data_IF_702317177876
#
_entry.id   IF_702317177876
#
_cell.length_a   1.000
_cell.length_b   1.000
_cell.length_c   1.000
_cell.angle_alpha   90.00
_cell.angle_beta   90.00
_cell.angle_gamma   90.00
#
_symmetry.space_group_name_H-M   'P 1'
#
loop_
_entity.id
_entity.type
_entity.pdbx_description
1 polymer ?
#
# COMPACT_ATOMS: atom_id res chain seq x y z
N UNK A 1 -4.72 -1.83 19.59
CA UNK A 1 -3.56 -1.19 19.51
C UNK A 1 -2.35 -0.99 18.55
N UNK A 2 -2.79 -0.53 17.83
CA UNK A 2 -1.85 -0.30 16.47
C UNK A 2 -0.41 -0.04 16.65
N UNK A 3 0.29 -0.81 16.49
CA UNK A 3 1.64 -0.69 16.46
C UNK A 3 2.33 0.47 15.35
N UNK A 4 2.62 1.47 15.32
CA UNK A 4 2.97 2.55 14.87
C UNK A 4 4.00 1.89 14.18
N UNK A 5 3.59 1.85 13.01
CA UNK A 5 4.88 1.49 11.94
C UNK A 5 6.39 1.78 12.56
N UNK A 6 7.32 1.50 12.82
CA UNK A 6 8.41 2.14 13.42
C UNK A 6 9.47 2.08 12.34
N UNK A 7 9.16 3.13 10.74
CA UNK A 7 10.16 2.92 9.87
C UNK A 7 10.93 3.29 10.04
N UNK A 8 12.15 2.49 11.21
CA UNK A 8 13.56 3.52 11.53
C UNK A 8 14.28 3.05 10.46
N UNK A 9 13.58 3.83 9.13
CA UNK A 9 14.92 3.75 7.78
C UNK A 9 15.52 5.02 7.98
N UNK A 10 16.93 4.81 8.83
CA UNK A 10 18.12 6.40 9.12
C UNK A 10 18.38 5.84 7.41
N UNK A 11 17.34 6.83 6.75
CA UNK A 11 18.01 7.72 5.51
C UNK A 11 19.38 8.07 6.07
N UNK A 12 20.28 8.39 5.77
CA UNK A 12 21.47 9.30 5.84
C UNK A 12 21.65 9.87 4.52
N UNK A 13 20.75 10.58 3.57
CA UNK A 13 20.58 11.47 2.81
C UNK A 13 21.73 12.40 3.08
N UNK A 14 22.85 12.21 3.15
CA UNK A 14 24.24 13.50 2.79
C UNK A 14 23.96 13.75 1.33
N UNK A 15 23.10 14.51 1.23
CA UNK A 15 23.20 15.25 0.19
C UNK A 15 24.00 16.59 -0.48
N UNK A 16 25.45 15.99 -1.23
CA UNK A 16 26.00 16.64 -1.49
C UNK A 16 26.02 17.10 -2.92
N UNK A 17 25.96 18.88 -3.08
CA UNK A 17 25.77 19.53 -4.59
C UNK A 17 26.71 19.46 -5.55
N UNK A 18 26.40 18.61 -6.77
CA UNK A 18 26.90 18.46 -7.79
C UNK A 18 27.24 19.93 -8.36
N UNK A 19 28.28 20.63 -7.76
CA UNK A 19 28.64 22.18 -8.50
C UNK A 19 29.88 21.43 -9.48
N UNK A 20 29.74 21.38 -10.76
CA UNK A 20 30.83 21.10 -11.57
C UNK A 20 31.65 22.63 -11.65
N UNK A 21 32.56 22.66 -11.51
CA UNK A 21 33.35 23.75 -11.85
C UNK A 21 34.40 23.76 -13.64
N UNK A 22 33.61 25.17 -13.86
CA UNK A 22 33.60 25.21 -15.63
C UNK A 22 35.14 25.31 -15.75
N UNK A 23 35.53 25.02 -17.28
CA UNK A 23 36.17 25.25 -17.74
C UNK A 23 35.78 24.87 -19.63
N UNK A 24 35.63 25.65 -20.50
CA UNK A 24 35.53 26.05 -22.03
C UNK A 24 37.02 25.23 -22.42
N UNK A 25 36.42 24.24 -23.62
CA UNK A 25 37.45 24.90 -24.88
C UNK A 25 36.24 23.74 -25.93
N UNK A 26 36.10 23.59 -27.27
CA UNK A 26 35.28 23.25 -27.86
C UNK A 26 36.58 23.23 -28.82
N UNK A 27 36.29 21.67 -29.42
CA UNK A 27 36.83 20.60 -30.86
C UNK A 27 35.97 19.61 -31.19
N UNK A 28 36.10 20.08 -32.45
CA UNK A 28 34.70 18.78 -33.22
C UNK A 28 35.14 18.13 -34.28
N UNK A 29 34.54 17.17 -33.92
CA UNK A 29 34.81 15.72 -34.97
C UNK A 29 35.55 14.28 -34.55
N UNK A 30 34.44 13.70 -34.22
CA UNK A 30 34.66 12.30 -34.39
C UNK A 30 33.84 11.68 -33.98
N UNK A 31 33.31 10.39 -34.94
CA UNK A 31 32.26 9.29 -34.26
C UNK A 31 32.54 8.67 -33.34
N UNK A 32 31.91 8.28 -32.80
CA UNK A 32 32.32 7.13 -31.96
C UNK A 32 30.57 7.11 -31.46
N UNK A 33 30.44 5.61 -31.61
CA UNK A 33 28.71 5.53 -31.10
C UNK A 33 28.86 4.84 -30.09
N UNK A 34 27.90 5.42 -29.21
CA UNK A 34 27.89 5.39 -27.56
C UNK A 34 26.32 4.72 -27.72
N UNK A 35 27.00 3.43 -27.00
CA UNK A 35 25.85 2.64 -26.85
C UNK A 35 25.21 3.13 -25.37
N UNK A 36 24.55 4.20 -25.52
CA UNK A 36 23.73 4.86 -24.44
C UNK A 36 22.04 4.90 -24.83
N UNK A 37 21.78 4.56 -25.90
CA UNK A 37 20.44 4.24 -26.10
C UNK A 37 19.81 2.95 -26.19
N UNK A 38 19.88 2.22 -24.60
CA UNK A 38 18.85 1.75 -24.24
C UNK A 38 17.52 2.26 -23.65
N UNK A 39 16.94 2.36 -24.07
CA UNK A 39 15.01 3.02 -24.28
C UNK A 39 14.72 2.90 -22.89
N UNK A 40 14.11 4.12 -22.37
CA UNK A 40 13.16 4.82 -21.01
C UNK A 40 12.74 3.41 -20.38
N UNK A 41 13.59 3.08 -19.50
CA UNK A 41 13.25 2.27 -18.27
C UNK A 41 13.69 3.24 -17.36
N UNK A 42 13.10 3.61 -16.64
CA UNK A 42 12.95 4.83 -15.49
C UNK A 42 14.34 4.03 -14.58
N UNK A 43 14.90 5.22 -13.82
CA UNK A 43 16.58 5.12 -13.17
C UNK A 43 16.45 3.79 -12.36
N UNK A 44 17.10 2.65 -12.51
CA UNK A 44 16.80 1.65 -11.56
C UNK A 44 17.30 1.40 -10.00
N UNK A 45 17.95 2.75 -9.49
CA UNK A 45 17.98 3.22 -8.04
C UNK A 45 16.66 3.48 -7.50
N UNK A 46 15.84 4.71 -8.21
CA UNK A 46 14.71 4.84 -7.86
C UNK A 46 13.79 4.02 -7.70
N UNK A 47 13.98 2.86 -8.67
CA UNK A 47 12.95 1.70 -8.85
C UNK A 47 13.14 0.93 -7.43
N UNK A 48 14.44 0.68 -7.51
CA UNK A 48 15.03 0.07 -6.20
C UNK A 48 14.39 0.59 -5.00
N UNK A 49 14.28 2.03 -4.80
CA UNK A 49 14.04 3.01 -3.72
C UNK A 49 12.64 2.91 -3.38
N UNK A 50 11.95 2.71 -4.95
CA UNK A 50 9.90 2.67 -4.61
C UNK A 50 9.70 1.26 -3.90
N UNK A 51 10.43 0.21 -3.81
CA UNK A 51 10.00 -1.27 -3.21
C UNK A 51 9.28 -0.93 -2.05
N UNK A 52 10.23 -0.39 -0.89
CA UNK A 52 8.92 -0.29 0.03
C UNK A 52 8.09 0.18 0.39
N UNK A 53 7.42 1.67 -0.47
CA UNK A 53 5.92 2.06 -0.88
C UNK A 53 5.03 0.77 -1.25
N UNK A 54 5.57 0.13 -2.63
CA UNK A 54 5.12 -1.30 -3.20
C UNK A 54 4.93 -1.77 -2.10
N UNK A 55 5.67 -2.28 -1.17
CA UNK A 55 5.41 -3.30 -0.12
C UNK A 55 4.52 -2.43 0.93
N UNK A 56 3.90 -1.39 1.31
CA UNK A 56 3.30 -0.80 1.87
C UNK A 56 2.06 -0.90 1.13
N UNK A 57 1.97 -0.52 -0.07
CA UNK A 57 0.67 -0.31 -0.72
C UNK A 57 -0.18 -2.15 -0.52
N UNK A 58 1.02 -2.91 -0.72
CA UNK A 58 0.04 -4.70 -0.39
C UNK A 58 0.01 -4.58 0.61
N UNK A 59 0.03 -4.40 1.62
CA UNK A 59 -0.54 -4.55 3.16
C UNK A 59 -1.68 -3.70 3.54
N UNK A 60 -1.76 -2.61 2.99
CA UNK A 60 -2.48 -1.35 3.08
C UNK A 60 -4.05 -2.02 2.02
N UNK A 61 -3.73 -2.39 0.78
CA UNK A 61 -4.76 -3.09 0.18
C UNK A 61 -5.91 -3.90 0.86
N UNK A 62 -4.80 -4.91 1.69
CA UNK A 62 -5.20 -6.14 2.67
C UNK A 62 -5.96 -5.65 3.82
N UNK A 63 -5.11 -4.78 4.43
CA UNK A 63 -5.92 -4.25 5.78
C UNK A 63 -7.39 -3.13 5.83
N UNK A 64 -7.41 -2.78 4.51
CA UNK A 64 -8.65 -1.53 4.51
C UNK A 64 -9.68 -1.81 4.92
N UNK A 65 -9.75 -3.21 4.91
CA UNK A 65 -11.78 -3.72 4.69
C UNK A 65 -11.97 -3.71 6.19
N UNK A 66 -10.43 -3.85 7.41
CA UNK A 66 -10.89 -4.05 8.18
C UNK A 66 -10.67 -2.71 9.26
N UNK A 67 -9.89 -1.77 8.71
CA UNK A 67 -10.20 -0.66 8.98
C UNK A 67 -11.39 0.43 8.86
N UNK A 68 -11.77 -0.02 7.64
CA UNK A 68 -13.35 1.02 6.89
C UNK A 68 -14.11 0.14 8.16
N UNK A 69 -13.98 -1.16 8.61
CA UNK A 69 -15.28 -1.88 9.31
C UNK A 69 -15.03 -1.34 10.32
N UNK A 70 -13.86 -1.18 11.45
CA UNK A 70 -13.58 -0.39 12.92
C UNK A 70 -14.53 1.19 12.80
N UNK A 71 -13.80 1.70 11.50
CA UNK A 71 -14.17 3.27 11.38
C UNK A 71 -15.85 3.14 11.76
N UNK A 72 -16.29 2.59 10.65
CA UNK A 72 -17.95 2.66 10.40
C UNK A 72 -18.65 2.25 11.56
N UNK A 73 -18.14 0.83 12.51
CA UNK A 73 -18.94 0.53 13.29
C UNK A 73 -19.05 2.13 14.50
N UNK A 74 -18.00 2.68 14.64
CA UNK A 74 -18.31 3.99 15.71
C UNK A 74 -19.01 5.07 15.00
N UNK A 75 -19.45 4.88 13.57
CA UNK A 75 -20.46 5.62 12.87
C UNK A 75 -22.04 5.45 13.11
N UNK A 76 -21.92 4.17 12.59
CA UNK A 76 -23.24 3.56 12.73
C UNK A 76 -23.79 3.59 14.30
N UNK A 77 -23.15 3.82 14.80
CA UNK A 77 -23.68 3.50 16.59
C UNK A 77 -24.18 4.69 17.07
N UNK A 78 -23.96 6.28 16.41
CA UNK A 78 -24.34 7.31 16.10
C UNK A 78 -25.85 7.79 15.79
N UNK A 79 -26.06 7.04 14.39
CA UNK A 79 -26.86 7.13 13.57
C UNK A 79 -28.12 7.16 14.09
N UNK A 80 -28.58 5.96 14.81
CA UNK A 80 -30.53 6.26 15.28
C UNK A 80 -30.17 8.00 15.90
N UNK A 81 -29.49 8.42 16.74
CA UNK A 81 -29.89 9.47 17.24
C UNK A 81 -29.69 10.62 16.39
N UNK A 82 -28.40 10.72 15.56
CA UNK A 82 -28.52 11.70 14.64
C UNK A 82 -29.72 12.23 13.84
N UNK A 83 -30.53 10.97 13.47
CA UNK A 83 -31.91 11.17 12.28
C UNK A 83 -32.94 10.83 13.27
N UNK A 84 -33.06 10.86 14.74
CA UNK A 84 -34.48 10.74 15.29
C UNK A 84 -34.68 9.27 15.12
N UNK A 85 -34.21 8.20 14.45
CA UNK A 85 -34.54 6.65 14.12
C UNK A 85 -35.04 6.02 15.18
N UNK A 86 -35.51 4.87 15.16
CA UNK A 86 -35.41 3.63 16.76
C UNK A 86 -34.43 3.12 16.00
N UNK A 87 -33.61 3.16 17.15
CA UNK A 87 -32.31 1.46 17.09
C UNK A 87 -33.05 0.27 16.78
N UNK A 88 -34.04 -0.42 17.07
CA UNK A 88 -34.78 -1.61 16.16
C UNK A 88 -34.85 -1.64 14.78
N UNK A 89 -35.23 0.02 14.38
CA UNK A 89 -35.56 0.05 12.32
C UNK A 89 -34.56 0.35 12.00
N UNK A 90 -33.75 1.12 12.23
CA UNK A 90 -32.23 1.24 11.94
C UNK A 90 -31.02 -0.46 11.97
N UNK A 91 -31.51 -0.85 13.25
CA UNK A 91 -31.01 -2.40 13.17
C UNK A 91 -31.11 -3.06 12.13
N UNK A 92 -32.67 -3.10 11.72
CA UNK A 92 -33.86 -3.72 10.61
C UNK A 92 -33.27 -3.67 9.42
N UNK A 93 -33.04 -1.90 9.04
CA UNK A 93 -32.62 -1.68 7.56
C UNK A 93 -30.97 -2.31 7.64
N UNK A 94 -29.98 -1.89 8.74
CA UNK A 94 -28.63 -2.78 8.56
C UNK A 94 -28.58 -4.06 8.39
N UNK A 95 -29.34 -4.43 9.34
CA UNK A 95 -29.79 -6.02 8.71
C UNK A 95 -30.01 -6.83 7.53
N UNK A 96 -31.12 -6.19 6.95
CA UNK A 96 -31.77 -6.38 5.81
C UNK A 96 -30.76 -6.01 4.26
N UNK A 97 -29.73 -4.80 4.70
CA UNK A 97 -29.09 -4.67 3.52
C UNK A 97 -27.34 -5.09 3.73
N UNK A 98 -27.22 -5.45 4.62
CA UNK A 98 -26.00 -6.17 5.17
C UNK A 98 -26.45 -8.11 4.92
N UNK A 99 -27.47 -8.50 4.65
CA UNK A 99 -27.92 -9.83 3.68
C UNK A 99 -27.82 -9.59 2.05
N UNK A 100 -27.33 -8.45 1.67
CA UNK A 100 -27.35 -8.02 0.57
C UNK A 100 -26.06 -8.23 0.12
N UNK A 101 -25.45 -9.47 -0.78
CA UNK A 101 -23.86 -9.91 -1.28
C UNK A 101 -23.93 -9.49 -2.84
N UNK A 102 -25.07 -9.18 -3.05
CA UNK A 102 -24.70 -8.30 -4.75
C UNK A 102 -24.42 -7.02 -5.06
N UNK A 103 -23.20 -7.01 -5.57
CA UNK A 103 -22.35 -5.39 -5.75
C UNK A 103 -23.67 -4.60 -6.75
N UNK A 104 -24.20 -3.62 -6.26
CA UNK A 104 -25.18 -2.83 -7.35
C UNK A 104 -26.06 -2.81 -6.89
N UNK A 105 -26.52 -3.72 -5.98
CA UNK A 105 -28.02 -4.04 -5.62
C UNK A 105 -28.71 -2.69 -4.93
N UNK A 106 -30.01 -2.25 -4.87
CA UNK A 106 -29.96 -1.26 -4.33
C UNK A 106 -30.35 -1.60 -2.81
N UNK A 107 -29.93 -0.17 -2.47
CA UNK A 107 -30.05 -0.02 -0.75
C UNK A 107 -31.90 0.13 0.00
N UNK A 108 -31.88 -0.70 0.89
CA UNK A 108 -33.35 -0.81 1.30
C UNK A 108 -33.65 0.11 2.78
N UNK A 109 -34.15 1.13 2.17
CA UNK A 109 -34.94 2.10 3.54
C UNK A 109 -36.39 1.71 3.69
N UNK A 110 -37.00 1.39 4.86
CA UNK A 110 -38.18 1.57 5.13
C UNK A 110 -38.92 2.72 4.48
N UNK A 111 -39.95 2.62 4.14
CA UNK A 111 -41.03 3.10 3.13
C UNK A 111 -41.56 3.79 4.17
N UNK A 112 -41.56 4.13 5.07
CA UNK A 112 -42.23 4.83 6.31
C UNK A 112 -40.86 5.95 6.95
N UNK A 113 -39.71 6.01 6.37
CA UNK A 113 -39.03 6.61 7.21
C UNK A 113 -39.19 8.25 6.64
N UNK A 114 -39.70 8.99 8.18
CA UNK A 114 -39.70 10.23 7.95
C UNK A 114 -38.73 10.79 8.32
N UNK A 115 -37.59 11.19 7.42
CA UNK A 115 -36.19 11.99 7.49
C UNK A 115 -36.36 12.58 6.34
N UNK A 116 -35.49 14.35 6.90
CA UNK A 116 -35.56 14.94 5.29
C UNK A 116 -34.40 13.93 3.43
N UNK A 117 -34.66 14.61 2.88
CA UNK A 117 -34.03 14.00 1.70
C UNK A 117 -32.43 13.56 1.61
N UNK A 118 -32.07 14.85 2.18
CA UNK A 118 -30.34 14.80 2.64
C UNK A 118 -29.93 13.54 3.77
N UNK A 119 -31.00 13.38 4.20
CA UNK A 119 -30.60 12.63 5.65
C UNK A 119 -30.70 11.37 5.05
N UNK A 120 -31.78 10.67 4.39
CA UNK A 120 -31.98 9.61 3.56
C UNK A 120 -30.35 9.07 2.96
N UNK A 121 -30.25 10.42 1.72
CA UNK A 121 -29.07 9.90 1.28
C UNK A 121 -27.70 9.72 1.75
N UNK A 122 -27.76 10.64 2.63
CA UNK A 122 -26.47 10.08 3.76
C UNK A 122 -27.05 8.80 4.49
N UNK A 123 -27.88 8.15 5.15
CA UNK A 123 -28.14 6.88 5.65
C UNK A 123 -27.96 6.01 4.66
N UNK A 124 -28.09 5.78 3.23
CA UNK A 124 -28.03 5.67 1.88
C UNK A 124 -26.41 4.99 1.81
N UNK A 125 -25.55 6.25 2.04
CA UNK A 125 -24.01 6.09 1.70
C UNK A 125 -23.59 5.12 2.78
N UNK A 126 -23.83 5.57 3.92
CA UNK A 126 -23.60 4.61 4.97
C UNK A 126 -23.93 3.03 4.98
N UNK A 127 -25.05 2.91 4.53
CA UNK A 127 -25.34 1.34 4.73
C UNK A 127 -24.65 0.88 3.29
N UNK A 128 -25.02 1.63 2.28
CA UNK A 128 -23.69 1.24 1.24
C UNK A 128 -22.19 0.95 1.34
N UNK A 129 -21.89 1.63 1.94
CA UNK A 129 -19.89 1.58 2.66
C UNK A 129 -20.31 0.33 3.48
N UNK A 130 -21.33 0.05 4.70
CA UNK A 130 -21.38 -1.34 4.85
C UNK A 130 -21.64 -2.57 4.27
N UNK A 131 -22.36 -2.63 3.01
CA UNK A 131 -22.17 -3.76 2.42
C UNK A 131 -20.70 -3.82 1.47
N UNK A 132 -19.57 -2.56 0.98
CA UNK A 132 -18.64 -3.00 0.58
C UNK A 132 -17.79 -3.48 1.42
N UNK A 133 -17.80 -2.99 2.37
CA UNK A 133 -17.38 -3.54 4.01
C UNK A 133 -17.46 -4.95 4.33
N UNK A 134 -18.42 -5.64 4.23
CA UNK A 134 -18.47 -6.86 4.56
C UNK A 134 -18.08 -8.03 3.54
N UNK A 135 -18.38 -7.29 2.14
CA UNK A 135 -17.60 -7.75 0.86
C UNK A 135 -16.09 -7.81 0.52
N UNK A 136 -15.66 -6.89 1.64
CA UNK A 136 -14.51 -6.78 1.36
C UNK A 136 -13.78 -7.83 2.39
N UNK A 137 -14.23 -7.82 3.43
CA UNK A 137 -13.53 -8.99 4.78
C UNK A 137 -13.79 -10.21 4.59
N UNK A 138 -15.13 -10.28 3.86
CA UNK A 138 -15.59 -11.81 2.94
C UNK A 138 -14.43 -12.32 1.90
N UNK A 139 -13.72 -11.11 1.37
CA UNK A 139 -12.71 -11.41 0.28
C UNK A 139 -11.73 -11.09 0.33
N UNK A 140 -10.46 -10.45 1.97
CA UNK A 140 -9.40 -10.67 2.42
C UNK A 140 -8.96 -11.59 2.35
N UNK A 141 -9.09 -13.08 2.75
CA UNK A 141 -8.37 -14.27 2.24
C UNK A 141 -7.78 -14.27 0.90
N UNK A 142 -8.97 -13.75 -0.18
CA UNK A 142 -8.26 -13.95 -1.83
C UNK A 142 -7.64 -12.69 -1.87
N UNK A 143 -7.42 -11.65 -1.52
CA UNK A 143 -6.87 -10.02 -1.38
C UNK A 143 -5.13 -10.76 -0.91
N UNK A 144 -4.93 -11.21 0.31
CA UNK A 144 -3.91 -12.07 0.95
C UNK A 144 -3.05 -12.86 -0.10
N UNK A 145 -4.03 -13.68 -0.69
CA UNK A 145 -3.24 -14.39 -1.78
C UNK A 145 -2.68 -13.75 -2.86
N UNK A 146 -3.11 -12.83 -3.19
CA UNK A 146 -2.47 -11.93 -4.33
C UNK A 146 -1.46 -10.61 -3.67
N UNK A 147 -1.86 -10.27 -2.66
CA UNK A 147 -0.63 -9.47 -2.00
C UNK A 147 0.85 -10.50 -1.73
N UNK A 148 0.79 -11.43 -0.95
CA UNK A 148 1.53 -12.41 -0.91
C UNK A 148 2.41 -13.23 -2.34
N UNK A 149 1.61 -13.05 -3.55
CA UNK A 149 2.08 -13.25 -4.95
C UNK A 149 3.00 -12.11 -5.10
N UNK A 150 2.48 -10.78 -5.37
CA UNK A 150 2.67 -9.65 -5.31
C UNK A 150 4.72 -8.95 -4.81
N UNK A 151 4.11 -9.67 -3.19
CA UNK A 151 5.29 -9.28 -2.38
C UNK A 151 6.57 -10.63 -2.47
N UNK A 152 6.37 -11.57 -3.41
CA UNK A 152 7.16 -12.42 -4.53
C UNK A 152 7.79 -11.96 -5.20
N UNK A 153 7.21 -11.22 -6.32
CA UNK A 153 7.60 -10.86 -7.18
C UNK A 153 8.17 -9.44 -7.43
N UNK A 154 7.87 -8.49 -6.14
CA UNK A 154 8.57 -7.34 -5.70
C UNK A 154 10.34 -8.13 -5.02
N UNK A 155 9.96 -9.00 -4.27
CA UNK A 155 11.46 -9.48 -4.15
C UNK A 155 12.19 -9.94 -5.19
N UNK A 156 11.47 -10.33 -6.28
CA UNK A 156 12.88 -10.84 -7.21
C UNK A 156 12.92 -9.77 -8.09
N UNK A 157 12.30 -8.52 -8.35
CA UNK A 157 12.49 -7.52 -9.03
C UNK A 157 13.52 -6.62 -7.79
N UNK A 158 13.42 -6.66 -6.52
CA UNK A 158 14.71 -6.11 -6.08
C UNK A 158 15.92 -6.78 -6.26
N UNK A 159 16.24 -7.86 -6.44
CA UNK A 159 17.40 -8.82 -6.61
C UNK A 159 17.92 -8.81 -7.99
N UNK A 160 17.22 -8.78 -9.16
CA UNK A 160 17.36 -8.15 -10.40
C UNK A 160 18.06 -6.85 -10.42
N UNK A 161 17.15 -5.84 -9.76
CA UNK A 161 17.33 -4.27 -10.17
C UNK A 161 19.23 -3.93 -9.52
N UNK A 162 19.13 -4.67 -7.70
CA UNK A 162 20.13 -4.60 -7.19
C UNK A 162 21.13 -5.13 -8.15
N UNK A 163 21.22 -6.54 -9.31
CA UNK A 163 21.93 -7.21 -9.47
C UNK A 163 22.79 -6.58 -10.96
N UNK A 164 21.79 -5.42 -11.55
CA UNK A 164 21.64 -4.88 -12.16
C UNK A 164 23.16 -3.60 -11.97
N UNK A 165 22.48 -3.02 -11.35
CA UNK A 165 23.23 -1.84 -10.29
C UNK A 165 24.18 -2.09 -9.97
N UNK A 166 24.72 -3.23 -9.34
CA UNK A 166 25.70 -3.32 -8.66
C UNK A 166 26.89 -3.46 -9.84
N UNK A 167 26.43 -4.68 -11.24
CA UNK A 167 27.03 -4.70 -12.01
C UNK A 167 27.83 -3.93 -12.96
N UNK A 168 26.92 -2.39 -12.89
CA UNK A 168 26.98 -0.88 -13.55
C UNK A 168 27.83 -0.37 -13.15
N UNK A 169 28.17 -0.35 -11.64
CA UNK A 169 28.93 0.55 -10.50
C UNK A 169 30.13 0.18 -10.87
N UNK A 170 30.19 -1.77 -10.49
CA UNK A 170 31.56 -2.62 -10.53
C UNK A 170 32.03 -1.95 -11.70
N UNK A 171 31.42 -2.67 -13.28
CA UNK A 171 32.04 -1.60 -14.58
C UNK A 171 32.89 -0.07 -14.33
N UNK A 172 32.08 0.78 -13.54
CA UNK A 172 32.63 2.06 -13.94
C UNK A 172 34.01 2.34 -12.58
N UNK A 173 33.74 1.34 -11.28
CA UNK A 173 34.76 1.39 -10.44
C UNK A 173 36.07 0.91 -11.25
N UNK A 174 35.87 0.13 -12.35
CA UNK A 174 37.15 -0.87 -12.50
C UNK A 174 38.16 0.35 -13.31
N UNK A 175 37.75 1.48 -13.93
CA UNK A 175 38.32 2.45 -14.75
C UNK A 175 38.55 3.43 -14.29
N UNK A 176 37.61 3.41 -12.66
CA UNK A 176 37.73 5.25 -12.11
C UNK A 176 38.98 4.86 -11.48
N UNK A 177 40.01 5.92 -11.41
CA UNK A 177 41.19 6.43 -10.11
C UNK A 177 40.47 6.90 -8.96
N UNK A 178 41.54 7.28 -7.83
CA UNK A 178 41.03 7.85 -7.03
C UNK A 178 40.44 8.15 -6.20
N UNK A 179 39.48 8.78 -5.35
CA UNK A 179 38.14 9.10 -4.97
C UNK A 179 37.46 9.04 -5.60
N UNK A 180 37.01 9.14 -6.59
CA UNK A 180 36.34 8.47 -7.53
C UNK A 180 36.03 7.20 -7.61
N UNK A 181 36.77 6.32 -7.48
CA UNK A 181 36.74 4.91 -7.44
C UNK A 181 36.74 4.82 -5.78
N UNK A 182 36.83 5.11 -4.97
CA UNK A 182 36.10 4.92 -3.41
C UNK A 182 34.76 5.56 -3.17
N UNK A 183 34.07 6.71 -4.12
CA UNK A 183 32.57 6.72 -4.25
C UNK A 183 32.04 5.83 -4.78
N UNK A 184 32.25 5.10 -6.02
CA UNK A 184 31.23 4.09 -6.12
C UNK A 184 31.37 3.10 -5.92
N UNK A 185 32.82 2.80 -5.24
CA UNK A 185 32.51 1.36 -4.00
C UNK A 185 31.19 1.57 -2.63
N UNK A 186 31.48 2.74 -2.35
CA UNK A 186 30.43 2.97 -1.32
C UNK A 186 29.47 3.05 -2.31
N UNK A 187 28.92 3.50 -3.31
CA UNK A 187 27.75 3.38 -4.02
C UNK A 187 27.22 2.01 -3.95
N UNK A 188 28.42 0.56 -3.99
CA UNK A 188 27.81 -0.45 -4.26
C UNK A 188 27.65 -1.08 -3.29
N UNK A 189 28.28 -0.77 -2.49
CA UNK A 189 27.64 -1.04 -0.78
C UNK A 189 26.13 -0.14 -0.24
N UNK A 190 26.03 0.97 -0.48
CA UNK A 190 24.80 1.55 -0.48
C UNK A 190 23.34 0.48 -1.07
N UNK A 191 23.79 0.42 -2.25
CA UNK A 191 22.48 -0.43 -3.31
C UNK A 191 23.08 -2.00 -2.66
N UNK A 192 23.37 -2.69 -2.06
CA UNK A 192 23.74 -3.99 -1.27
C UNK A 192 22.89 -3.99 0.17
N UNK A 193 23.35 -3.17 0.53
CA UNK A 193 22.45 -2.26 1.88
C UNK A 193 20.85 -2.38 1.79
N UNK A 194 20.36 -1.48 0.81
CA UNK A 194 19.66 -1.47 0.24
C UNK A 194 18.65 -2.66 0.36
N UNK A 195 19.22 -3.78 -0.83
CA UNK A 195 19.02 -4.65 -1.25
C UNK A 195 18.74 -5.80 0.00
N UNK A 196 19.78 -5.54 1.00
CA UNK A 196 19.16 -6.73 1.73
C UNK A 196 18.40 -6.13 3.14
N UNK A 197 18.12 -4.41 3.17
CA UNK A 197 16.54 -3.76 3.57
C UNK A 197 15.55 -4.31 3.34
N UNK A 198 15.43 -4.19 1.88
CA UNK A 198 14.02 -4.64 1.48
C UNK A 198 13.97 -5.69 1.33
N UNK A 199 15.13 -6.89 1.51
CA UNK A 199 14.62 -8.72 1.17
C UNK A 199 13.88 -8.86 2.97
N UNK A 200 14.54 -7.77 4.01
CA UNK A 200 14.00 -7.80 5.31
C UNK A 200 13.05 -7.55 5.53
N UNK A 201 12.31 -6.38 5.20
CA UNK A 201 10.85 -6.25 4.88
C UNK A 201 10.13 -6.80 3.90
N UNK A 202 10.45 -7.22 3.23
CA UNK A 202 9.74 -8.48 2.52
C UNK A 202 9.62 -9.31 3.85
N UNK A 203 9.99 -10.17 4.01
CA UNK A 203 9.83 -11.25 5.20
C UNK A 203 8.85 -10.48 6.17
N UNK A 204 9.59 -9.77 6.73
CA UNK A 204 8.32 -9.01 7.66
C UNK A 204 6.84 -8.77 7.17
N UNK A 205 6.63 -8.32 6.04
CA UNK A 205 5.52 -8.07 5.23
C UNK A 205 4.63 -9.37 5.23
N UNK A 206 5.16 -10.39 4.86
CA UNK A 206 4.71 -11.62 4.30
C UNK A 206 4.31 -12.56 6.20
N UNK A 207 4.88 -12.24 6.96
CA UNK A 207 4.42 -12.73 8.29
C UNK A 207 2.89 -11.57 8.65
N UNK A 208 3.03 -10.53 8.33
CA UNK A 208 1.99 -9.51 8.57
C UNK A 208 0.79 -9.76 7.94
N UNK A 209 0.86 -10.41 6.43
CA UNK A 209 0.13 -10.18 5.21
C UNK A 209 -0.97 -11.71 5.99
N UNK A 210 -0.31 -12.61 6.64
CA UNK A 210 -0.49 -14.19 6.74
C UNK A 210 -1.64 -13.75 8.18
N UNK A 211 -1.14 -12.84 8.77
CA UNK A 211 -2.47 -12.76 10.25
C UNK A 211 -3.66 -12.28 9.36
N UNK A 212 -3.92 -11.06 8.63
CA UNK A 212 -4.61 -10.09 8.51
C UNK A 212 -6.22 -11.39 7.81
N UNK A 213 -6.01 -12.39 7.63
CA UNK A 213 -7.07 -13.01 7.21
C UNK A 213 -8.02 -13.26 8.79
N UNK A 214 -7.45 -13.45 9.73
CA UNK A 214 -8.10 -14.25 11.07
C UNK A 214 -8.40 -12.98 11.70
N UNK A 215 -7.78 -11.57 11.63
CA UNK A 215 -8.05 -10.14 11.98
C UNK A 215 -9.73 -10.32 10.86
N UNK A 216 -9.45 -10.34 9.98
CA UNK A 216 -10.70 -9.47 9.09
C UNK A 216 -11.88 -10.73 9.51
N UNK A 217 -11.38 -12.35 9.77
CA UNK A 217 -12.83 -12.92 9.91
C UNK A 217 -13.57 -12.51 12.06
N UNK A 218 -12.17 -12.06 12.74
CA UNK A 218 -12.89 -11.80 14.03
C UNK A 218 -13.61 -10.12 13.72
N UNK A 219 -13.00 -9.62 13.29
CA UNK A 219 -14.17 -7.82 13.14
C UNK A 219 -14.76 -8.61 12.08
N UNK A 220 -14.72 -9.44 11.21
CA UNK A 220 -16.33 -9.36 10.61
C UNK A 220 -17.78 -10.40 11.46
N UNK A 221 -17.06 -11.04 12.57
CA UNK A 221 -17.98 -11.66 13.33
C UNK A 221 -18.09 -10.89 14.28
N UNK A 222 -17.55 -9.92 14.77
CA UNK A 222 -17.98 -8.92 15.45
C UNK A 222 -18.92 -7.73 15.25
N UNK A 223 -18.80 -7.48 13.86
CA UNK A 223 -19.57 -6.46 13.08
C UNK A 223 -20.68 -7.13 13.12
N UNK A 224 -21.05 -8.64 12.54
CA UNK A 224 -22.44 -9.26 12.47
C UNK A 224 -22.96 -9.13 13.83
N UNK A 225 -22.46 -9.32 14.86
CA UNK A 225 -23.46 -9.61 16.28
C UNK A 225 -23.99 -8.89 16.81
N UNK A 226 -23.12 -7.46 16.69
CA UNK A 226 -23.13 -6.19 16.65
C UNK A 226 -25.18 -5.96 16.57
N UNK A 227 -24.91 -6.70 15.11
CA UNK A 227 -26.43 -6.26 14.53
C UNK A 227 -26.95 -7.64 14.82
N UNK A 228 -26.96 -8.60 15.27
CA UNK A 228 -27.62 -9.59 15.43
C UNK A 228 -28.32 -9.48 16.92
N UNK A 229 -27.95 -8.78 18.32
CA UNK A 229 -28.35 -9.10 19.47
C UNK A 229 -29.76 -8.03 19.77
N UNK A 230 -30.53 -8.47 19.49
CA UNK A 230 -31.63 -7.40 19.90
C UNK A 230 -33.12 -7.69 19.43
#
# INVERSE_FOLDING_TARGET
MLRQINTALILALLALPLTAGGCEKKAKGEKTENPDEAGEAGDPLEALKAIPDRLQAEVDGVIAPITDAETLMGEIETIPERYSLSAADFKAMVQANFAITEAGAEIELSADLSIAEDAKAELTATLQKLKEIKVGLETTPARVTVATENIVQIGLEAVELSTKLVASLTAKAKVAMGEKKAEIEAQIQEVTALKDGILTQIEDVKGQVTEIPARAAEVGASFTASFAAG
#
